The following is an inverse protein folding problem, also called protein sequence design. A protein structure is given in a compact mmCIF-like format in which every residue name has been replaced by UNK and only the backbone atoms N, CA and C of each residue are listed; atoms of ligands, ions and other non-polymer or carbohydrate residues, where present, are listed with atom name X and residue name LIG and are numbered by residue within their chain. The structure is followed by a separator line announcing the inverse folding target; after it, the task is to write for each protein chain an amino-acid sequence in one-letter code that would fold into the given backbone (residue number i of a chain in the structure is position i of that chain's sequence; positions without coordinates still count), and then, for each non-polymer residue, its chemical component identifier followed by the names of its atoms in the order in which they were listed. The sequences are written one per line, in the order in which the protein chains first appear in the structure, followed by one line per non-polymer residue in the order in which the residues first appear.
data_IF_351096236807
#
_entry.id   IF_351096236807
#
_cell.length_a   1.000
_cell.length_b   1.000
_cell.length_c   1.000
_cell.angle_alpha   90.00
_cell.angle_beta   90.00
_cell.angle_gamma   90.00
#
_symmetry.space_group_name_H-M   'P 1'
#
loop_
_entity.id
_entity.type
_entity.pdbx_description
1 polymer ?
#
# COMPACT_ATOMS: atom_id res chain seq x y z
N UNK A 1 15.34 -56.79 -8.35
CA UNK A 1 16.44 -56.70 -7.77
C UNK A 1 16.78 -55.16 -7.86
N UNK A 2 17.21 -54.80 -6.94
CA UNK A 2 16.97 -54.20 -5.64
C UNK A 2 16.56 -53.07 -5.58
N UNK A 3 15.57 -52.21 -4.39
CA UNK A 3 15.34 -51.45 -3.78
C UNK A 3 16.01 -50.80 -2.57
N UNK A 4 16.52 -49.34 -2.54
CA UNK A 4 16.97 -48.43 -1.27
C UNK A 4 16.84 -47.52 -1.69
N UNK A 5 16.02 -46.43 -1.01
CA UNK A 5 15.18 -46.56 0.59
C UNK A 5 16.54 -45.34 1.27
N UNK A 6 16.08 -44.75 2.33
CA UNK A 6 16.89 -43.72 3.35
C UNK A 6 17.50 -42.13 2.64
N UNK A 7 16.50 -41.34 2.66
CA UNK A 7 16.19 -40.57 3.84
C UNK A 7 17.27 -39.60 4.73
N UNK A 8 17.05 -38.18 5.13
CA UNK A 8 17.22 -37.27 6.05
C UNK A 8 18.58 -36.61 5.20
N UNK A 9 18.19 -34.59 5.13
CA UNK A 9 18.34 -34.29 6.76
C UNK A 9 17.25 -33.27 6.58
N UNK A 10 16.46 -32.70 7.81
CA UNK A 10 15.83 -32.10 8.55
C UNK A 10 17.32 -30.79 8.72
N UNK A 11 17.05 -29.77 8.71
CA UNK A 11 17.15 -28.27 9.21
C UNK A 11 17.83 -27.19 8.81
N UNK A 12 16.50 -26.13 9.10
CA UNK A 12 16.69 -24.77 9.41
C UNK A 12 15.63 -24.24 9.84
N UNK A 13 15.22 -24.71 11.04
CA UNK A 13 14.76 -23.57 11.32
C UNK A 13 15.24 -21.97 12.07
N UNK A 14 14.92 -21.11 12.43
CA UNK A 14 14.87 -19.73 13.28
C UNK A 14 14.75 -18.61 12.57
N UNK A 15 13.32 -18.27 12.53
CA UNK A 15 13.15 -16.82 12.78
C UNK A 15 12.15 -16.48 14.14
N UNK A 16 13.22 -16.31 15.32
CA UNK A 16 12.26 -16.07 16.33
C UNK A 16 11.14 -15.06 16.64
N UNK A 17 9.97 -15.54 17.12
CA UNK A 17 9.15 -14.75 17.98
C UNK A 17 9.67 -13.52 18.34
N UNK A 18 9.28 -12.14 18.59
CA UNK A 18 8.88 -11.30 19.28
C UNK A 18 8.20 -10.25 19.07
N UNK A 19 6.58 -10.69 19.54
CA UNK A 19 5.71 -10.43 20.12
C UNK A 19 5.51 -9.74 21.36
N UNK A 20 6.27 -8.76 21.45
CA UNK A 20 5.51 -8.49 22.97
C UNK A 20 4.75 -7.84 23.31
N UNK A 21 3.34 -8.72 24.02
CA UNK A 21 2.35 -8.35 24.41
C UNK A 21 2.34 -7.50 25.49
N UNK A 22 1.80 -5.99 25.29
CA UNK A 22 1.38 -5.06 26.11
C UNK A 22 0.08 -5.65 26.90
N UNK A 23 0.66 -6.28 27.79
CA UNK A 23 -1.16 -6.05 28.47
C UNK A 23 -0.83 -5.23 29.67
N UNK A 24 -2.00 -4.18 29.26
CA UNK A 24 -1.68 -3.24 30.41
C UNK A 24 -3.14 -3.46 31.65
N UNK A 25 -2.56 -3.87 32.92
CA UNK A 25 -3.15 -4.58 33.87
C UNK A 25 -3.79 -2.98 34.47
N UNK A 26 -5.10 -2.70 34.47
CA UNK A 26 -5.30 -1.57 35.38
C UNK A 26 -5.69 -1.96 36.78
N UNK A 27 -4.98 -1.18 37.73
CA UNK A 27 -5.11 -1.91 39.38
C UNK A 27 -6.87 -0.86 39.73
N UNK A 28 -7.66 -1.74 40.64
CA UNK A 28 -8.68 -1.32 40.63
C UNK A 28 -8.83 -0.87 41.83
N UNK A 29 -8.27 0.81 42.55
CA UNK A 29 -8.00 0.91 43.68
C UNK A 29 -8.90 0.95 44.20
N UNK A 30 -10.00 0.56 45.37
CA UNK A 30 -11.28 1.05 45.72
C UNK A 30 -10.99 2.05 47.26
N UNK A 31 -11.21 3.33 46.94
CA UNK A 31 -11.05 4.14 47.86
C UNK A 31 -12.79 4.30 48.33
N UNK A 32 -12.94 4.22 49.38
CA UNK A 32 -14.25 4.47 50.52
C UNK A 32 -14.23 5.90 50.92
N UNK A 33 -14.79 6.76 50.25
CA UNK A 33 -15.25 7.68 51.25
C UNK A 33 -16.57 8.10 51.52
N UNK A 34 -16.60 8.17 52.85
CA UNK A 34 -17.88 8.70 53.36
C UNK A 34 -17.99 10.45 53.33
N UNK A 35 -19.41 10.62 53.31
CA UNK A 35 -19.82 11.26 53.60
C UNK A 35 -20.37 13.01 52.80
N UNK A 36 -21.52 13.38 52.23
CA UNK A 36 -22.02 14.47 53.26
C UNK A 36 -23.24 14.91 52.35
N UNK A 37 -24.39 15.00 52.60
CA UNK A 37 -25.74 15.71 52.13
C UNK A 37 -25.34 17.33 51.04
N UNK A 38 -25.36 17.15 49.97
CA UNK A 38 -25.46 17.93 49.51
C UNK A 38 -26.87 18.06 48.38
N UNK A 39 -27.74 18.01 49.10
CA UNK A 39 -29.23 18.70 48.51
C UNK A 39 -28.99 19.91 47.89
N UNK A 40 -28.34 20.12 47.12
CA UNK A 40 -28.06 21.45 45.75
C UNK A 40 -29.23 21.27 45.41
N UNK A 41 -30.02 22.55 45.86
CA UNK A 41 -31.27 23.05 45.13
C UNK A 41 -30.98 22.69 43.41
N UNK A 42 -31.81 21.54 42.50
CA UNK A 42 -31.68 21.58 41.61
C UNK A 42 -32.69 22.23 40.97
N UNK A 43 -32.14 23.56 40.86
CA UNK A 43 -33.31 24.63 39.95
C UNK A 43 -32.97 23.38 38.41
N UNK A 44 -34.35 23.66 38.23
CA UNK A 44 -34.61 22.68 36.91
C UNK A 44 -33.92 24.11 35.55
N UNK A 45 -33.59 23.12 34.69
CA UNK A 45 -32.98 24.31 33.22
C UNK A 45 -33.23 25.45 33.20
N UNK A 46 -35.04 25.62 33.43
CA UNK A 46 -35.65 26.61 32.84
C UNK A 46 -35.18 27.62 34.18
N UNK A 47 -34.77 27.49 35.23
CA UNK A 47 -34.74 28.21 36.09
C UNK A 47 -33.53 29.20 36.21
N UNK A 48 -32.23 28.67 35.05
CA UNK A 48 -30.80 28.99 35.18
C UNK A 48 -30.63 29.88 33.92
N UNK A 49 -31.50 29.39 32.81
CA UNK A 49 -31.34 29.95 31.28
C UNK A 49 -32.88 31.01 30.96
N UNK A 50 -33.90 31.09 31.69
CA UNK A 50 -34.99 31.77 31.94
C UNK A 50 -36.03 31.77 30.51
N UNK A 51 -35.14 31.63 29.39
CA UNK A 51 -35.80 30.92 28.15
C UNK A 51 -36.14 29.39 28.13
N UNK A 52 -36.86 28.80 28.01
CA UNK A 52 -37.58 27.23 28.05
C UNK A 52 -36.56 27.44 26.14
N UNK A 53 -36.03 26.43 25.93
CA UNK A 53 -35.24 26.30 24.34
C UNK A 53 -36.45 26.53 23.29
N UNK A 54 -35.99 27.83 22.84
CA UNK A 54 -36.70 27.87 21.76
C UNK A 54 -36.87 26.93 20.86
N UNK A 55 -37.30 26.18 20.02
CA UNK A 55 -38.15 24.66 19.45
C UNK A 55 -36.85 23.34 19.72
N UNK A 56 -37.52 23.29 21.25
CA UNK A 56 -37.29 21.53 21.14
C UNK A 56 -38.24 20.63 20.68
N UNK A 57 -39.36 21.16 20.67
CA UNK A 57 -40.64 20.64 20.20
C UNK A 57 -40.87 20.53 18.33
N UNK A 58 -39.73 21.09 18.02
CA UNK A 58 -39.93 21.48 16.37
C UNK A 58 -38.69 20.42 15.86
N UNK A 59 -37.13 20.20 16.48
CA UNK A 59 -36.53 19.92 16.38
C UNK A 59 -36.42 17.93 16.57
N UNK A 60 -37.58 17.38 17.11
CA UNK A 60 -38.04 16.21 17.79
C UNK A 60 -38.07 15.25 16.56
N UNK A 61 -37.11 14.40 15.88
CA UNK A 61 -37.21 13.51 15.02
C UNK A 61 -38.55 12.99 15.11
N UNK A 62 -39.70 13.24 14.21
CA UNK A 62 -40.98 12.35 14.16
C UNK A 62 -41.18 11.42 14.10
N UNK A 63 -39.86 10.30 13.08
CA UNK A 63 -39.95 9.14 12.89
C UNK A 63 -38.49 8.33 13.15
N UNK A 64 -38.44 7.27 13.68
CA UNK A 64 -37.18 6.46 13.45
C UNK A 64 -36.22 6.22 12.69
N UNK A 65 -36.45 6.53 11.37
CA UNK A 65 -35.87 6.90 10.29
C UNK A 65 -35.13 7.85 9.99
N UNK A 66 -35.42 9.17 11.16
CA UNK A 66 -35.09 10.47 10.45
C UNK A 66 -34.08 10.62 12.33
N UNK A 67 -33.44 9.37 13.08
CA UNK A 67 -32.60 9.56 13.41
C UNK A 67 -31.46 8.08 13.31
N UNK A 68 -31.41 7.96 11.96
CA UNK A 68 -30.49 6.98 11.10
C UNK A 68 -29.39 8.02 10.14
N UNK A 69 -28.61 8.30 11.04
CA UNK A 69 -27.56 9.49 10.32
C UNK A 69 -26.88 8.11 9.62
N UNK A 70 -26.76 8.74 8.15
CA UNK A 70 -25.76 8.16 7.16
C UNK A 70 -24.62 7.82 7.45
N UNK A 71 -23.52 6.76 7.98
CA UNK A 71 -22.40 7.34 8.33
C UNK A 71 -21.67 8.07 7.13
N UNK A 72 -21.31 8.58 6.45
CA UNK A 72 -20.48 8.96 5.95
C UNK A 72 -18.76 9.70 6.32
N UNK A 73 -18.08 8.37 5.98
CA UNK A 73 -16.67 7.91 6.79
C UNK A 73 -15.97 9.22 6.08
N UNK A 74 -15.64 10.29 6.95
CA UNK A 74 -15.00 11.68 6.58
C UNK A 74 -13.14 11.33 6.24
N UNK A 75 -12.76 9.68 6.60
CA UNK A 75 -11.28 9.24 6.19
C UNK A 75 -11.67 8.32 4.84
N UNK A 76 -12.63 8.63 3.94
CA UNK A 76 -13.34 7.86 2.87
C UNK A 76 -12.90 8.67 1.85
N UNK A 77 -11.47 8.84 1.81
CA UNK A 77 -10.75 9.41 0.55
C UNK A 77 -11.52 8.25 -0.79
N UNK A 78 -12.24 9.20 -1.52
CA UNK A 78 -12.89 8.73 -3.13
C UNK A 78 -11.03 9.24 -3.52
N UNK A 79 -10.68 7.66 -4.26
CA UNK A 79 -9.47 7.94 -4.77
C UNK A 79 -9.49 8.00 -5.66
N UNK A 80 -9.67 8.97 -5.73
CA UNK A 80 -9.49 9.95 -7.54
C UNK A 80 -8.41 10.37 -7.20
N UNK A 81 -7.12 9.31 -7.43
CA UNK A 81 -5.52 9.57 -7.33
C UNK A 81 -5.44 9.58 -8.80
N UNK A 82 -6.08 10.86 -9.11
CA UNK A 82 -5.18 11.38 -10.91
C UNK A 82 -3.45 10.99 -10.29
N UNK A 83 -3.16 9.96 -11.09
CA UNK A 83 -1.86 10.40 -10.86
C UNK A 83 -1.28 11.33 -11.85
N UNK A 84 -1.19 12.35 -11.65
CA UNK A 84 -0.67 13.62 -12.06
C UNK A 84 0.98 13.44 -11.83
N UNK A 85 1.36 12.50 -12.82
CA UNK A 85 2.50 11.92 -13.22
C UNK A 85 2.84 13.42 -14.46
N UNK A 86 3.93 14.23 -13.95
CA UNK A 86 4.05 15.30 -14.33
C UNK A 86 5.08 14.95 -15.59
N UNK A 87 5.24 13.48 -16.10
CA UNK A 87 6.17 13.59 -17.33
C UNK A 87 5.64 12.10 -17.90
N UNK A 88 4.60 11.92 -18.08
CA UNK A 88 4.16 10.62 -18.93
C UNK A 88 4.17 11.12 -20.91
N UNK A 89 4.45 12.01 -21.20
CA UNK A 89 4.51 12.17 -22.19
C UNK A 89 6.37 11.53 -23.02
N UNK A 90 5.98 11.44 -23.95
CA UNK A 90 7.21 10.77 -25.10
C UNK A 90 7.63 11.48 -25.06
N UNK A 91 9.34 12.24 -24.45
CA UNK A 91 10.08 12.55 -24.80
C UNK A 91 11.00 11.87 -25.83
N UNK A 92 11.80 13.25 -26.56
CA UNK A 92 12.65 12.25 -27.76
C UNK A 92 12.27 11.98 -29.06
N UNK A 93 10.68 11.59 -29.24
CA UNK A 93 10.29 10.56 -30.24
C UNK A 93 10.28 9.33 -29.72
N UNK A 94 10.44 8.96 -28.43
CA UNK A 94 10.23 7.93 -28.10
C UNK A 94 8.84 7.07 -28.24
N UNK A 95 8.84 5.95 -29.31
CA UNK A 95 8.05 4.89 -29.26
C UNK A 95 7.96 4.13 -27.80
N UNK A 96 7.03 3.06 -27.81
CA UNK A 96 6.63 1.96 -26.78
C UNK A 96 8.26 0.99 -27.28
N UNK A 97 8.15 0.49 -28.27
CA UNK A 97 8.73 -0.18 -29.03
C UNK A 97 10.31 0.27 -29.14
N UNK A 98 10.69 1.30 -29.14
CA UNK A 98 11.99 2.07 -29.36
C UNK A 98 12.21 1.60 -28.05
N UNK A 99 11.51 2.26 -26.75
CA UNK A 99 12.02 2.15 -25.56
C UNK A 99 12.57 0.25 -24.71
N UNK A 100 11.43 -0.36 -25.49
CA UNK A 100 11.40 -1.50 -24.76
C UNK A 100 12.92 -2.65 -25.11
N UNK A 101 13.27 -2.10 -26.89
CA UNK A 101 14.69 -2.71 -27.41
C UNK A 101 15.58 -1.83 -26.71
N UNK A 102 15.80 -0.29 -26.23
CA UNK A 102 16.90 0.07 -25.83
C UNK A 102 17.40 -0.70 -24.26
N UNK A 103 16.33 -0.69 -23.64
CA UNK A 103 16.27 -1.53 -22.31
C UNK A 103 17.35 -2.77 -21.90
N UNK A 104 16.68 -3.16 -23.75
CA UNK A 104 17.37 -4.63 -23.75
C UNK A 104 16.84 -6.15 -22.60
N UNK A 105 17.16 -7.01 -22.89
CA UNK A 105 17.38 -7.87 -21.45
C UNK A 105 15.79 -8.72 -21.72
N UNK A 106 15.15 -8.57 -23.09
CA UNK A 106 14.19 -9.30 -23.87
C UNK A 106 12.75 -9.02 -23.28
N UNK A 107 13.07 -7.41 -23.27
CA UNK A 107 11.72 -7.13 -22.95
C UNK A 107 10.83 -6.30 -24.21
N UNK A 108 11.69 -6.40 -25.15
CA UNK A 108 11.30 -6.13 -26.79
C UNK A 108 9.94 -7.50 -27.07
N UNK A 109 10.20 -8.94 -26.35
CA UNK A 109 8.84 -9.46 -26.79
C UNK A 109 7.48 -9.05 -25.91
N UNK A 110 8.01 -8.30 -24.90
CA UNK A 110 6.22 -7.98 -24.54
C UNK A 110 5.97 -6.54 -25.02
N UNK A 111 6.18 -5.89 -26.34
CA UNK A 111 5.66 -4.70 -26.86
C UNK A 111 3.94 -4.70 -26.92
N UNK A 112 3.37 -6.24 -27.27
CA UNK A 112 1.93 -6.65 -27.40
C UNK A 112 1.18 -5.93 -26.36
N UNK A 113 1.99 -6.07 -24.84
CA UNK A 113 0.98 -6.09 -23.76
C UNK A 113 1.04 -4.40 -22.98
N UNK A 114 1.54 -3.40 -24.33
CA UNK A 114 1.81 -1.91 -23.86
C UNK A 114 1.61 -1.07 -25.16
N UNK A 115 0.12 -1.66 -25.66
CA UNK A 115 -0.46 -0.28 -26.91
C UNK A 115 -0.44 0.76 -26.69
N UNK A 116 -0.44 1.69 -25.59
CA UNK A 116 -0.46 3.07 -25.70
C UNK A 116 0.91 3.42 -24.80
N UNK A 117 1.59 4.72 -24.77
CA UNK A 117 2.84 4.85 -24.00
C UNK A 117 1.99 5.02 -22.46
N UNK A 118 1.02 5.57 -22.36
CA UNK A 118 0.39 5.80 -21.09
C UNK A 118 0.35 4.18 -19.91
N UNK A 119 0.15 3.83 -21.08
CA UNK A 119 -0.58 2.05 -20.29
C UNK A 119 1.25 1.53 -19.83
N UNK A 120 2.18 1.74 -20.58
CA UNK A 120 3.59 1.65 -20.11
C UNK A 120 4.08 2.29 -18.96
N UNK A 121 3.83 3.65 -18.72
CA UNK A 121 4.28 4.69 -17.53
C UNK A 121 3.46 4.44 -16.80
N UNK A 122 2.21 3.75 -16.44
CA UNK A 122 1.01 3.98 -15.54
C UNK A 122 1.28 2.13 -15.36
N UNK A 123 1.85 1.58 -15.88
CA UNK A 123 2.11 -0.05 -15.62
C UNK A 123 2.00 -0.58 -14.15
N UNK A 124 1.09 -1.22 -13.32
CA UNK A 124 1.61 -1.63 -12.41
C UNK A 124 2.37 -2.89 -11.88
N UNK A 125 2.93 -3.26 -10.97
CA UNK A 125 3.30 -4.87 -11.28
C UNK A 125 2.58 -5.94 -10.95
N UNK A 126 1.26 -5.73 -10.53
CA UNK A 126 0.22 -6.52 -10.23
C UNK A 126 -0.57 -7.03 -11.67
N UNK A 127 -0.57 -5.50 -12.46
CA UNK A 127 -0.96 -5.83 -13.78
C UNK A 127 -0.34 -6.63 -14.55
N UNK A 128 0.90 -6.23 -14.79
CA UNK A 128 1.65 -7.44 -15.47
C UNK A 128 1.85 -8.39 -14.85
N UNK A 129 1.56 -8.69 -13.60
CA UNK A 129 1.78 -10.09 -13.39
C UNK A 129 0.58 -10.76 -13.58
N UNK A 130 -0.84 -10.28 -13.11
CA UNK A 130 -2.13 -11.03 -13.48
C UNK A 130 -2.35 -10.95 -15.12
N UNK A 131 -2.24 -9.98 -15.69
CA UNK A 131 -2.56 -9.73 -17.14
C UNK A 131 -1.70 -10.37 -18.06
N UNK A 132 -0.81 -9.78 -17.89
CA UNK A 132 0.28 -9.84 -18.93
C UNK A 132 1.52 -10.98 -18.95
N UNK A 133 1.25 -11.67 -17.89
CA UNK A 133 2.12 -12.71 -17.83
C UNK A 133 3.59 -12.64 -17.71
N UNK A 134 3.95 -11.45 -17.69
CA UNK A 134 5.48 -10.90 -17.91
C UNK A 134 6.18 -11.84 -16.79
N UNK A 135 7.46 -12.06 -16.89
CA UNK A 135 8.55 -13.21 -16.16
C UNK A 135 8.58 -11.68 -14.80
N UNK A 136 9.41 -12.33 -13.62
CA UNK A 136 9.58 -11.32 -12.53
C UNK A 136 10.12 -10.41 -12.62
N UNK A 137 11.88 -10.70 -13.66
CA UNK A 137 13.09 -9.77 -13.94
C UNK A 137 12.50 -8.84 -14.88
N UNK A 138 11.77 -9.33 -16.15
CA UNK A 138 11.43 -8.62 -17.20
C UNK A 138 10.50 -7.15 -16.44
N UNK A 139 9.50 -8.00 -15.22
CA UNK A 139 8.39 -6.89 -14.42
C UNK A 139 9.40 -5.91 -13.88
N UNK A 140 10.44 -6.25 -13.22
CA UNK A 140 11.21 -5.43 -12.36
C UNK A 140 11.86 -4.57 -12.71
N UNK A 141 12.71 -5.25 -14.11
CA UNK A 141 13.75 -4.15 -15.27
C UNK A 141 12.82 -3.21 -15.91
N UNK A 142 11.52 -3.25 -16.15
CA UNK A 142 10.62 -1.93 -16.97
C UNK A 142 10.72 -1.45 -15.91
N UNK A 143 9.91 -1.54 -14.79
CA UNK A 143 9.36 -1.09 -13.41
C UNK A 143 10.74 -0.10 -12.98
N UNK A 144 11.78 -0.46 -12.81
CA UNK A 144 13.05 0.48 -12.75
C UNK A 144 13.54 1.53 -13.80
N UNK A 145 13.31 1.50 -15.18
CA UNK A 145 13.64 1.93 -16.35
C UNK A 145 12.79 2.72 -16.41
N UNK A 146 11.16 2.68 -15.92
CA UNK A 146 10.09 3.66 -15.95
C UNK A 146 10.10 4.62 -14.89
N UNK A 147 10.59 4.27 -14.08
CA UNK A 147 11.06 5.14 -12.85
C UNK A 147 12.67 6.06 -13.14
N UNK A 148 13.54 5.18 -13.82
CA UNK A 148 14.51 6.23 -14.33
C UNK A 148 14.35 7.17 -15.48
N UNK A 149 13.21 6.61 -16.07
CA UNK A 149 12.81 7.93 -17.36
C UNK A 149 11.87 8.80 -16.63
N UNK A 150 11.05 8.47 -15.32
CA UNK A 150 10.35 9.77 -14.71
C UNK A 150 11.33 10.49 -14.04
N UNK A 151 12.54 9.95 -13.64
CA UNK A 151 13.61 11.20 -13.24
C UNK A 151 14.23 12.02 -14.48
N UNK A 152 13.74 11.79 -15.22
CA UNK A 152 14.81 12.35 -16.69
C UNK A 152 15.93 11.71 -17.16
N UNK A 153 15.88 10.29 -16.93
CA UNK A 153 17.30 9.52 -17.07
C UNK A 153 17.00 8.77 -18.29
N UNK A 154 17.90 8.53 -19.59
CA UNK A 154 17.33 8.30 -21.16
C UNK A 154 18.02 6.60 -20.83
N UNK A 155 16.93 5.71 -21.41
CA UNK A 155 17.65 4.46 -21.59
C UNK A 155 18.71 3.66 -21.97
N UNK A 156 19.33 3.01 -21.50
CA UNK A 156 20.53 2.81 -21.90
C UNK A 156 20.84 1.08 -21.74
N UNK A 157 21.29 0.33 -23.07
CA UNK A 157 21.32 -1.04 -22.82
C UNK A 157 22.64 -1.45 -21.64
N UNK A 158 21.91 -2.16 -20.28
CA UNK A 158 22.90 -2.30 -19.64
C UNK A 158 22.97 -3.95 -19.79
N UNK A 159 24.24 -4.27 -20.68
CA UNK A 159 24.33 -5.78 -20.63
C UNK A 159 24.77 -6.53 -19.25
N UNK A 160 24.51 -7.94 -19.17
CA UNK A 160 24.53 -8.50 -18.05
C UNK A 160 26.36 -8.77 -18.22
N UNK A 161 26.33 -8.37 -17.14
CA UNK A 161 28.08 -8.05 -16.94
C UNK A 161 28.54 -9.85 -17.13
N UNK A 162 29.46 -9.82 -17.67
CA UNK A 162 30.55 -11.50 -17.97
C UNK A 162 30.64 -11.41 -16.69
N UNK A 163 30.66 -12.48 -15.79
CA UNK A 163 31.05 -13.01 -14.32
C UNK A 163 31.88 -12.67 -14.17
N UNK A 164 32.27 -12.02 -12.75
CA UNK A 164 33.37 -11.52 -12.24
C UNK A 164 34.39 -12.59 -12.33
N UNK A 165 33.43 -14.06 -12.06
CA UNK A 165 34.22 -15.28 -12.60
C UNK A 165 34.77 -15.60 -13.29
N UNK A 166 35.11 -15.18 -14.37
CA UNK A 166 36.07 -15.28 -15.82
C UNK A 166 37.17 -14.14 -15.17
N UNK A 167 37.33 -13.65 -14.70
CA UNK A 167 38.07 -12.75 -14.42
C UNK A 167 38.92 -13.19 -13.20
N UNK A 168 38.25 -14.27 -12.50
CA UNK A 168 39.21 -15.49 -11.43
C UNK A 168 40.38 -16.07 -12.02
N UNK A 169 39.27 -16.70 -13.43
CA UNK A 169 39.97 -17.79 -14.17
C UNK A 169 41.01 -17.76 -14.93
N UNK A 170 41.49 -16.14 -15.20
CA UNK A 170 42.74 -15.25 -15.86
C UNK A 170 43.85 -14.96 -15.39
N UNK A 171 43.53 -15.16 -13.72
CA UNK A 171 44.70 -14.92 -12.59
C UNK A 171 45.06 -15.86 -12.47
N UNK A 172 45.11 -17.51 -12.76
CA UNK A 172 45.63 -18.34 -12.31
C UNK A 172 46.37 -18.85 -13.14
N UNK A 173 47.18 -18.60 -14.07
CA UNK A 173 48.01 -19.28 -15.55
C UNK A 173 49.23 -17.65 -15.17
#
# INVERSE_FOLDING_TARGET
MLSRSLVNCLNRSIVRSNLCGFSRSYSTATAEHESQDIVTSFKSSSEIFGRPFPNADSVRPSSIEDLVIEYVDPFKRESEAETYFRFTEPRDGYTVEKFLKKIGRGCDAHVEHFPTWEDLMNASSNKMKHVNQIPVQNRRWILHWVEQWKQGRNPVLISKSKSVAKKNLKKGT
#
